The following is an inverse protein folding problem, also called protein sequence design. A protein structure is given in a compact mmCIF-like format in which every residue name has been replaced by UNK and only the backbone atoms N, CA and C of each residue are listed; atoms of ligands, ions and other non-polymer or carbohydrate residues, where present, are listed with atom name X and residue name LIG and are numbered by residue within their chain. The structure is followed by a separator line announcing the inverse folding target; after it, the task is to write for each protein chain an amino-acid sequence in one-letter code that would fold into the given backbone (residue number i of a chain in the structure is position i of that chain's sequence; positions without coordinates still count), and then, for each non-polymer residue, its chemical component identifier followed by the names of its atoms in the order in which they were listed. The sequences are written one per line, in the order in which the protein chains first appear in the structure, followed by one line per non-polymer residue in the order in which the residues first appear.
data_IF_009664349761
#
_entry.id   IF_009664349761
#
_cell.length_a   1.000
_cell.length_b   1.000
_cell.length_c   1.000
_cell.angle_alpha   90.00
_cell.angle_beta   90.00
_cell.angle_gamma   90.00
#
_symmetry.space_group_name_H-M   'P 1'
#
loop_
_entity.id
_entity.type
_entity.pdbx_description
1 polymer ?
#
# COMPACT_ATOMS: atom_id res chain seq x y z
N UNK A 1 -16.45 -11.21 -19.48
CA UNK A 1 -15.94 -12.85 -18.78
C UNK A 1 -14.79 -13.24 -19.22
N UNK A 2 -13.92 -12.86 -20.06
CA UNK A 2 -12.71 -13.14 -20.71
C UNK A 2 -11.52 -12.63 -20.01
N UNK A 3 -11.51 -11.88 -19.45
CA UNK A 3 -10.19 -11.34 -18.72
C UNK A 3 -10.22 -11.60 -17.59
N UNK A 4 -11.19 -11.96 -16.44
CA UNK A 4 -10.82 -12.33 -14.96
C UNK A 4 -10.38 -13.84 -14.95
N UNK A 5 -10.78 -14.66 -16.34
CA UNK A 5 -9.96 -15.85 -16.08
C UNK A 5 -9.24 -15.94 -16.71
N UNK A 6 -8.46 -15.35 -17.45
CA UNK A 6 -7.04 -15.53 -18.22
C UNK A 6 -6.25 -14.51 -17.05
N UNK A 7 -6.29 -13.36 -16.58
CA UNK A 7 -5.86 -12.80 -15.07
C UNK A 7 -6.18 -14.31 -14.25
N UNK A 8 -6.64 -14.96 -14.10
CA UNK A 8 -6.94 -15.69 -12.68
C UNK A 8 -5.94 -17.14 -13.20
N UNK A 9 -5.86 -17.81 -14.07
CA UNK A 9 -4.82 -18.82 -14.56
C UNK A 9 -3.49 -18.10 -15.10
N UNK A 10 -3.41 -17.12 -14.85
CA UNK A 10 -1.83 -16.49 -15.40
C UNK A 10 -1.19 -16.33 -14.07
N UNK A 11 -2.29 -15.87 -12.92
CA UNK A 11 -1.91 -15.86 -11.44
C UNK A 11 -1.72 -17.15 -10.71
N UNK A 12 -2.44 -17.90 -11.16
CA UNK A 12 -2.50 -19.21 -10.39
C UNK A 12 -1.11 -19.97 -10.85
N UNK A 13 -0.68 -19.65 -12.33
CA UNK A 13 0.42 -20.41 -13.01
C UNK A 13 1.66 -19.37 -12.47
N UNK A 14 1.86 -18.41 -12.02
CA UNK A 14 2.74 -17.79 -11.66
C UNK A 14 2.80 -17.80 -10.13
N UNK A 15 2.27 -18.48 -9.44
CA UNK A 15 2.22 -18.34 -8.09
C UNK A 15 2.71 -19.99 -7.69
N UNK A 16 1.72 -21.08 -8.64
CA UNK A 16 2.47 -22.34 -8.67
C UNK A 16 3.99 -22.75 -8.57
N UNK A 17 4.06 -21.76 -9.93
CA UNK A 17 5.53 -22.19 -10.28
C UNK A 17 6.69 -21.92 -9.62
N UNK A 18 6.25 -20.33 -9.13
CA UNK A 18 7.42 -19.74 -8.87
C UNK A 18 7.39 -19.33 -6.79
N UNK A 19 5.87 -19.62 -6.81
CA UNK A 19 5.69 -19.50 -4.74
C UNK A 19 5.69 -20.51 -4.66
N UNK A 20 7.09 -21.08 -2.87
CA UNK A 20 6.72 -22.07 -2.08
C UNK A 20 5.34 -22.07 -2.09
N UNK A 21 4.93 -24.02 -2.00
CA UNK A 21 3.52 -24.44 -1.19
C UNK A 21 3.18 -22.91 0.55
N UNK A 22 4.27 -23.13 0.95
CA UNK A 22 3.98 -21.94 2.62
C UNK A 22 4.17 -20.76 2.03
N UNK A 23 5.13 -20.60 1.26
CA UNK A 23 5.67 -19.14 1.11
C UNK A 23 4.62 -18.19 0.96
N UNK A 24 4.76 -17.03 1.66
CA UNK A 24 4.10 -15.62 1.20
C UNK A 24 3.56 -14.98 -0.25
N UNK A 25 2.51 -14.88 -0.73
CA UNK A 25 2.40 -14.31 -1.79
C UNK A 25 2.04 -12.82 -1.77
N UNK A 26 3.06 -11.89 -2.19
CA UNK A 26 3.52 -10.39 -2.30
C UNK A 26 2.89 -9.75 -3.21
N UNK A 27 1.45 -9.30 -3.25
CA UNK A 27 0.53 -8.53 -4.47
C UNK A 27 1.44 -7.59 -4.10
N UNK A 28 1.04 -6.11 -5.51
CA UNK A 28 1.55 -5.07 -5.22
C UNK A 28 0.64 -4.05 -6.08
N UNK A 29 -0.03 -3.07 -5.92
CA UNK A 29 -1.13 -2.56 -6.43
C UNK A 29 -0.89 -1.38 -6.40
N UNK A 30 -1.23 -0.71 -7.36
CA UNK A 30 -1.00 1.09 -7.70
C UNK A 30 -2.00 1.94 -8.93
N UNK A 31 -2.05 2.79 -9.10
CA UNK A 31 -2.88 3.56 -9.80
C UNK A 31 -1.84 4.97 -10.89
N UNK A 32 -1.97 4.41 -12.47
CA UNK A 32 -0.89 4.69 -13.20
C UNK A 32 -1.79 5.51 -14.04
N UNK A 33 -1.15 6.89 -14.40
CA UNK A 33 -1.95 7.84 -15.42
C UNK A 33 -1.34 7.40 -17.03
N UNK A 34 -2.29 6.92 -17.95
CA UNK A 34 -1.90 6.57 -19.08
C UNK A 34 -1.86 7.91 -20.04
N UNK A 35 -1.45 8.95 -20.36
CA UNK A 35 -1.73 9.91 -20.61
C UNK A 35 -1.88 9.62 -22.54
N UNK A 36 -3.22 10.23 -23.12
CA UNK A 36 -3.72 10.04 -24.29
C UNK A 36 -3.59 11.79 -24.55
N UNK A 37 -3.95 11.60 -26.18
CA UNK A 37 -4.42 13.15 -27.38
C UNK A 37 -5.52 12.95 -27.36
N UNK A 38 -6.40 11.30 -27.64
CA UNK A 38 -7.78 11.46 -28.35
C UNK A 38 -8.94 11.62 -27.06
N UNK A 39 -9.63 12.86 -27.45
CA UNK A 39 -10.34 13.37 -26.90
C UNK A 39 -11.82 12.14 -27.05
N UNK A 40 -12.15 11.28 -27.70
CA UNK A 40 -13.22 10.57 -27.85
C UNK A 40 -12.79 8.89 -27.27
N UNK A 41 -11.84 8.74 -26.73
CA UNK A 41 -11.18 7.75 -25.76
C UNK A 41 -12.46 7.45 -24.33
N UNK A 42 -12.89 6.43 -24.62
CA UNK A 42 -13.77 5.58 -23.51
C UNK A 42 -13.11 5.96 -22.06
N UNK A 43 -13.41 6.40 -21.14
CA UNK A 43 -12.54 6.72 -19.75
C UNK A 43 -11.58 7.69 -19.40
N UNK A 44 -11.59 8.44 -20.70
CA UNK A 44 -10.13 9.53 -20.59
C UNK A 44 -11.00 10.89 -19.90
N UNK A 45 -9.83 11.43 -18.62
CA UNK A 45 -10.24 12.67 -18.05
C UNK A 45 -8.87 13.22 -18.08
N UNK A 46 -9.66 14.50 -16.81
CA UNK A 46 -8.25 14.94 -16.68
C UNK A 46 -8.16 14.60 -14.80
N UNK A 47 -6.52 14.29 -14.97
CA UNK A 47 -5.75 13.38 -13.57
C UNK A 47 -4.82 14.07 -13.12
N UNK A 48 -4.66 14.03 -12.01
CA UNK A 48 -3.28 14.46 -11.11
C UNK A 48 -2.13 13.79 -11.91
N UNK A 49 -1.25 14.40 -12.32
CA UNK A 49 -0.31 13.73 -12.74
C UNK A 49 1.00 14.22 -11.88
N UNK A 50 1.19 12.48 -10.74
CA UNK A 50 2.06 12.41 -9.71
C UNK A 50 3.38 12.88 -9.98
N UNK A 51 4.07 12.18 -11.09
CA UNK A 51 5.41 12.80 -11.57
C UNK A 51 5.42 14.34 -11.33
N UNK A 52 4.72 15.03 -12.44
CA UNK A 52 4.73 16.57 -12.40
C UNK A 52 4.12 17.35 -11.53
N UNK A 53 3.02 17.01 -10.29
CA UNK A 53 2.72 17.69 -9.51
C UNK A 53 3.68 17.58 -8.22
N UNK A 54 3.24 18.94 -7.36
CA UNK A 54 4.38 19.30 -6.17
C UNK A 54 3.52 19.27 -5.15
N UNK A 55 3.94 19.69 -3.74
CA UNK A 55 2.82 20.43 -2.98
C UNK A 55 2.60 21.72 -3.14
N UNK A 56 3.26 22.56 -3.80
CA UNK A 56 2.89 23.91 -4.52
C UNK A 56 2.18 23.80 -6.12
N UNK A 57 2.20 23.05 -6.19
CA UNK A 57 1.80 22.66 -7.46
C UNK A 57 1.02 21.78 -8.10
N UNK A 58 -0.10 21.91 -8.19
CA UNK A 58 -0.53 20.73 -8.81
C UNK A 58 -1.35 20.82 -10.66
N UNK A 59 -0.25 19.49 -11.20
CA UNK A 59 -0.37 19.12 -12.71
C UNK A 59 -1.27 17.93 -13.12
N UNK A 60 -2.45 18.72 -14.19
CA UNK A 60 -3.37 17.38 -14.41
C UNK A 60 -2.87 17.34 -15.75
N UNK A 61 -3.21 15.59 -16.39
CA UNK A 61 -2.82 15.51 -17.17
C UNK A 61 -4.08 15.13 -18.27
N UNK A 62 -4.41 14.83 -19.32
CA UNK A 62 -5.52 14.04 -20.28
C UNK A 62 -5.35 12.51 -20.43
N UNK A 63 -5.96 11.51 -19.78
CA UNK A 63 -5.42 10.56 -20.41
C UNK A 63 -6.56 9.24 -19.25
N UNK A 64 -5.89 8.42 -19.42
CA UNK A 64 -6.81 6.69 -18.63
C UNK A 64 -6.05 6.82 -17.02
N UNK A 65 -6.74 7.01 -16.43
CA UNK A 65 -6.27 6.47 -14.71
C UNK A 65 -6.58 4.62 -14.99
N UNK A 66 -5.52 3.96 -14.42
CA UNK A 66 -5.51 2.57 -14.42
C UNK A 66 -4.97 2.19 -13.47
N UNK A 67 -5.91 1.62 -12.25
CA UNK A 67 -5.33 0.67 -11.17
C UNK A 67 -5.41 -0.52 -11.45
N UNK A 68 -4.08 -1.17 -11.14
CA UNK A 68 -3.63 -2.75 -11.74
C UNK A 68 -3.12 -3.09 -10.48
N UNK A 69 -3.24 -4.33 -10.23
CA UNK A 69 -2.87 -5.47 -9.39
C UNK A 69 -2.15 -6.36 -9.70
N UNK A 70 -0.79 -6.62 -9.39
CA UNK A 70 -0.06 -7.29 -9.89
C UNK A 70 0.96 -7.86 -8.75
N UNK A 71 1.24 -9.68 -8.76
CA UNK A 71 2.02 -10.19 -7.88
C UNK A 71 3.54 -9.70 -8.41
N UNK A 72 4.90 -10.28 -7.35
CA UNK A 72 5.67 -9.97 -7.19
C UNK A 72 6.34 -11.06 -7.03
N UNK A 73 7.21 -11.62 -8.03
CA UNK A 73 7.67 -13.23 -7.99
C UNK A 73 9.36 -12.19 -8.14
N UNK A 74 10.13 -13.43 -7.97
CA UNK A 74 11.45 -13.86 -7.98
C UNK A 74 11.65 -14.81 -8.95
N UNK A 75 12.00 -14.44 -10.40
CA UNK A 75 12.29 -15.37 -11.48
C UNK A 75 13.81 -16.27 -11.32
N UNK A 76 13.91 -17.73 -11.10
CA UNK A 76 15.19 -18.24 -10.99
C UNK A 76 16.24 -18.02 -11.94
N UNK A 77 15.67 -17.29 -13.29
CA UNK A 77 16.80 -16.71 -14.30
C UNK A 77 17.38 -15.40 -13.72
N UNK A 78 16.96 -14.96 -12.61
CA UNK A 78 17.49 -13.27 -12.51
C UNK A 78 17.16 -13.52 -10.45
N UNK A 79 17.38 -13.95 -10.17
CA UNK A 79 17.77 -14.26 -8.73
C UNK A 79 17.74 -13.53 -7.67
N UNK A 80 18.43 -12.30 -8.38
CA UNK A 80 18.47 -10.96 -7.48
C UNK A 80 17.51 -9.94 -7.67
N UNK A 81 16.76 -10.37 -8.39
CA UNK A 81 15.53 -8.87 -9.15
C UNK A 81 14.14 -9.77 -8.90
N UNK A 82 13.30 -9.05 -8.40
CA UNK A 82 11.96 -9.06 -8.01
C UNK A 82 11.14 -8.96 -9.47
N UNK A 83 10.23 -9.36 -9.88
CA UNK A 83 9.41 -8.99 -10.98
C UNK A 83 7.97 -8.94 -11.07
N UNK A 84 7.33 -7.84 -11.22
CA UNK A 84 6.18 -7.55 -11.27
C UNK A 84 5.25 -7.77 -12.14
N UNK A 85 4.83 -8.54 -11.92
CA UNK A 85 3.64 -8.94 -13.11
C UNK A 85 2.47 -8.67 -13.21
N UNK A 86 1.77 -7.71 -13.49
CA UNK A 86 0.10 -7.34 -13.43
C UNK A 86 -0.59 -8.27 -13.91
N UNK A 87 -1.62 -8.86 -13.50
CA UNK A 87 -2.80 -9.72 -13.96
C UNK A 87 -4.25 -9.13 -13.81
N UNK A 88 -4.41 -8.23 -12.85
CA UNK A 88 -5.41 -7.25 -12.88
C UNK A 88 -6.02 -5.98 -13.48
N UNK A 89 -6.52 -5.25 -14.06
CA UNK A 89 -6.58 -3.81 -14.50
C UNK A 89 -8.16 -3.18 -14.20
N UNK A 90 -7.97 -2.13 -13.69
CA UNK A 90 -9.34 -1.49 -13.40
C UNK A 90 -9.20 -0.17 -13.92
N UNK A 91 -10.28 0.29 -14.80
CA UNK A 91 -9.86 1.93 -15.44
C UNK A 91 -10.57 2.46 -14.64
N UNK A 92 -10.02 3.62 -13.69
CA UNK A 92 -10.87 4.23 -12.78
C UNK A 92 -11.25 5.54 -13.66
N UNK A 93 -12.40 5.96 -13.68
CA UNK A 93 -13.72 6.53 -14.03
C UNK A 93 -14.03 7.85 -13.35
N UNK A 94 -14.48 9.22 -13.95
CA UNK A 94 -14.61 9.98 -13.20
C UNK A 94 -16.37 9.93 -12.94
N UNK A 95 -16.28 10.52 -11.66
CA UNK A 95 -17.46 10.41 -11.26
C UNK A 95 -19.05 11.14 -11.92
N UNK A 96 -18.72 12.01 -12.37
CA UNK A 96 -19.67 12.62 -13.54
C UNK A 96 -19.70 12.05 -15.02
N UNK A 97 -19.03 11.00 -14.82
CA UNK A 97 -19.59 9.90 -16.13
C UNK A 97 -19.97 8.17 -15.75
N UNK A 98 -21.14 8.12 -14.26
CA UNK A 98 -21.91 7.17 -13.88
C UNK A 98 -23.16 7.84 -14.09
N UNK A 99 -24.26 7.27 -14.20
CA UNK A 99 -25.15 7.36 -14.02
C UNK A 99 -25.85 7.76 -12.87
N UNK A 100 -24.88 7.23 -12.08
CA UNK A 100 -25.44 7.02 -10.93
C UNK A 100 -24.22 7.24 -9.79
N UNK A 101 -24.27 7.82 -8.39
CA UNK A 101 -23.00 8.42 -7.99
C UNK A 101 -22.98 6.43 -7.01
N UNK A 102 -23.24 5.84 -6.88
CA UNK A 102 -23.14 4.57 -6.48
C UNK A 102 -22.37 3.49 -7.00
N UNK A 103 -22.57 3.98 -8.58
CA UNK A 103 -21.68 3.29 -9.74
C UNK A 103 -20.43 3.92 -9.20
N UNK A 104 -20.18 4.90 -8.67
CA UNK A 104 -18.64 5.31 -9.00
C UNK A 104 -17.24 4.65 -7.84
N UNK A 105 -16.88 4.18 -8.19
CA UNK A 105 -15.45 3.68 -7.39
C UNK A 105 -14.17 4.34 -7.21
N UNK A 106 -13.53 4.53 -6.39
CA UNK A 106 -12.27 5.66 -5.77
C UNK A 106 -11.26 4.60 -6.41
N UNK A 107 -9.88 4.88 -7.04
CA UNK A 107 -8.63 4.26 -6.96
C UNK A 107 -8.60 3.09 -5.60
N UNK A 108 -8.68 3.39 -4.21
CA UNK A 108 -8.56 2.67 -3.13
C UNK A 108 -9.90 1.24 -3.52
N UNK A 109 -11.06 1.80 -3.35
CA UNK A 109 -12.22 0.75 -4.06
C UNK A 109 -12.02 -0.15 -5.12
N UNK A 110 -11.25 0.19 -6.11
CA UNK A 110 -11.42 -0.84 -6.82
C UNK A 110 -10.00 -1.29 -6.85
N UNK A 111 -9.10 -0.95 -5.84
CA UNK A 111 -7.83 -1.98 -5.76
C UNK A 111 -8.58 -3.27 -5.00
N UNK A 112 -9.23 -2.64 -3.96
CA UNK A 112 -9.61 -3.61 -2.98
C UNK A 112 -10.67 -4.52 -3.30
N UNK A 113 -11.64 -4.21 -4.35
CA UNK A 113 -12.37 -5.32 -5.19
C UNK A 113 -10.91 -6.36 -5.86
N UNK A 114 -10.42 -5.89 -6.26
CA UNK A 114 -9.29 -6.50 -6.65
C UNK A 114 -9.02 -7.57 -6.31
N UNK A 115 -7.82 -7.18 -4.89
CA UNK A 115 -7.57 -8.33 -3.61
C UNK A 115 -8.41 -9.20 -3.45
N UNK A 116 -9.90 -8.53 -3.15
CA UNK A 116 -10.79 -9.71 -2.65
C UNK A 116 -11.22 -10.80 -3.86
N UNK A 117 -11.10 -10.51 -5.37
CA UNK A 117 -11.03 -11.64 -5.94
C UNK A 117 -10.33 -12.28 -6.32
N UNK A 118 -8.78 -11.65 -6.04
CA UNK A 118 -7.32 -12.72 -6.01
C UNK A 118 -7.39 -13.37 -4.70
N UNK A 119 -7.63 -13.12 -3.20
CA UNK A 119 -7.50 -13.47 -1.95
C UNK A 119 -9.05 -14.97 -1.84
N UNK A 120 -9.95 -14.26 -2.52
CA UNK A 120 -10.91 -15.41 -2.41
C UNK A 120 -10.20 -16.69 -3.77
N UNK A 121 -9.55 -16.75 -4.69
CA UNK A 121 -9.14 -17.51 -5.32
C UNK A 121 -8.23 -18.80 -4.71
N UNK A 122 -7.39 -18.13 -3.86
CA UNK A 122 -6.83 -18.95 -3.02
C UNK A 122 -6.73 -18.82 -1.75
N UNK A 123 -8.14 -18.83 -1.60
CA UNK A 123 -8.27 -18.70 0.22
C UNK A 123 -7.35 -19.20 1.27
N UNK A 124 -6.64 -20.35 1.40
CA UNK A 124 -5.99 -20.75 2.17
C UNK A 124 -4.67 -20.44 2.59
N UNK A 125 -4.10 -19.39 1.53
CA UNK A 125 -2.75 -18.47 0.96
C UNK A 125 -2.92 -17.22 1.53
N UNK A 126 -1.73 -17.20 2.50
CA UNK A 126 -1.65 -15.36 2.87
C UNK A 126 -1.15 -14.73 2.22
N UNK A 127 -1.56 -13.39 1.72
CA UNK A 127 -0.61 -12.01 1.14
C UNK A 127 0.02 -10.85 1.51
N UNK A 128 0.75 -10.69 1.27
CA UNK A 128 1.31 -9.48 1.49
C UNK A 128 0.82 -8.20 0.40
N UNK A 129 0.28 -7.17 0.81
CA UNK A 129 -0.31 -6.08 -0.52
C UNK A 129 0.24 -5.37 -0.21
N UNK A 130 1.60 -4.44 -1.26
CA UNK A 130 2.23 -3.45 -0.82
C UNK A 130 1.72 -2.45 -2.04
N UNK A 131 1.75 -1.21 -1.44
CA UNK A 131 0.52 -0.07 -2.06
C UNK A 131 1.64 1.09 -1.33
N UNK A 132 1.69 2.14 -2.19
CA UNK A 132 1.56 3.76 -1.67
C UNK A 132 0.92 4.09 -0.92
N UNK A 133 1.54 5.12 -0.19
CA UNK A 133 1.03 5.66 0.34
C UNK A 133 -0.50 6.47 0.48
N UNK A 134 -1.20 6.62 -1.18
CA UNK A 134 -2.51 6.99 -1.12
C UNK A 134 -3.38 5.98 -1.06
N UNK A 135 -2.69 4.84 -0.57
CA UNK A 135 -3.41 3.75 -0.48
C UNK A 135 -3.52 3.19 1.29
N UNK A 136 -2.93 4.46 1.78
CA UNK A 136 -2.51 4.39 3.37
C UNK A 136 -3.90 4.83 4.46
N UNK A 137 -5.25 4.47 3.85
CA UNK A 137 -6.32 4.94 4.33
C UNK A 137 -7.44 4.12 5.11
N UNK A 138 -8.52 4.14 5.48
CA UNK A 138 -9.53 3.60 6.11
C UNK A 138 -10.25 2.61 5.15
N UNK A 139 -10.45 3.30 3.85
CA UNK A 139 -11.26 1.91 2.65
C UNK A 139 -10.32 1.13 2.25
N UNK A 140 -9.11 1.05 2.43
CA UNK A 140 -8.37 -0.18 2.20
C UNK A 140 -8.15 -1.08 3.44
N UNK A 141 -7.97 -0.68 4.64
CA UNK A 141 -7.76 -1.07 5.58
C UNK A 141 -8.88 -1.77 5.68
N UNK A 142 -10.25 -0.89 5.88
CA UNK A 142 -11.18 -1.74 6.34
C UNK A 142 -11.55 -2.93 5.28
N UNK A 143 -11.72 -2.59 3.88
CA UNK A 143 -11.80 -3.75 2.95
C UNK A 143 -10.51 -5.14 3.10
N UNK A 144 -9.78 -5.31 3.62
CA UNK A 144 -9.02 -6.16 3.48
C UNK A 144 -9.58 -7.22 3.53
N UNK A 145 -9.33 -8.38 2.93
CA UNK A 145 -9.82 -10.05 3.48
C UNK A 145 -8.90 -10.24 4.50
N UNK A 146 -9.17 -11.27 5.96
CA UNK A 146 -8.34 -11.81 6.02
C UNK A 146 -7.01 -12.55 6.07
N UNK A 147 -7.09 -12.83 5.27
CA UNK A 147 -5.72 -13.81 4.81
C UNK A 147 -4.49 -12.19 4.32
N UNK A 148 -5.49 -11.42 4.27
CA UNK A 148 -4.30 -10.48 3.37
C UNK A 148 -3.72 -9.37 4.46
N UNK A 149 -2.20 -9.16 4.48
CA UNK A 149 -1.86 -7.80 5.18
C UNK A 149 -1.15 -6.77 3.92
N UNK A 150 -1.25 -5.71 5.07
CA UNK A 150 -1.15 -4.47 3.66
C UNK A 150 0.33 -3.77 4.54
N UNK A 151 1.48 -3.76 3.86
CA UNK A 151 2.36 -2.80 3.91
C UNK A 151 2.15 -2.12 2.92
N UNK A 152 2.22 0.04 3.34
CA UNK A 152 2.28 1.22 2.91
C UNK A 152 3.12 1.95 3.75
N UNK A 153 3.41 3.40 2.39
CA UNK A 153 4.47 3.98 3.09
C UNK A 153 3.57 4.96 3.99
N UNK A 154 4.22 4.96 5.80
CA UNK A 154 3.63 6.13 6.41
C UNK A 154 4.37 7.45 6.03
N UNK A 155 2.79 8.61 6.09
CA UNK A 155 3.58 9.54 5.62
C UNK A 155 4.09 10.39 6.73
N UNK A 156 5.40 11.42 6.82
CA UNK A 156 6.29 11.67 7.65
C UNK A 156 5.23 12.80 8.72
N UNK A 157 4.42 13.19 8.60
CA UNK A 157 3.45 13.70 9.64
C UNK A 157 2.13 13.18 9.77
N UNK A 158 2.19 12.22 9.84
CA UNK A 158 1.37 10.99 10.56
C UNK A 158 0.95 11.36 12.09
N UNK A 159 0.12 11.64 12.60
CA UNK A 159 -0.48 11.51 14.12
C UNK A 159 -0.85 10.07 14.27
N UNK A 160 0.29 9.87 15.41
CA UNK A 160 0.32 8.55 15.97
C UNK A 160 0.09 8.61 17.10
N UNK A 161 -0.29 7.07 17.50
CA UNK A 161 -0.59 7.21 19.52
C UNK A 161 -0.42 5.90 19.72
N UNK A 162 -0.22 6.19 21.42
CA UNK A 162 -0.15 4.63 22.15
C UNK A 162 -1.22 4.24 21.85
N UNK A 163 -1.17 2.32 21.89
CA UNK A 163 -1.75 1.68 21.84
C UNK A 163 -3.40 2.49 23.20
N UNK A 164 -4.24 1.47 23.01
CA UNK A 164 -5.66 2.04 23.80
C UNK A 164 -5.12 1.80 25.63
N UNK A 165 -5.28 2.52 26.38
CA UNK A 165 -4.68 1.95 27.41
C UNK A 165 -5.96 0.96 28.35
N UNK A 166 -6.03 0.37 29.43
CA UNK A 166 -6.89 -0.83 29.90
C UNK A 166 -8.03 0.49 30.62
N UNK A 167 -9.39 -0.28 30.27
CA UNK A 167 -10.51 0.52 31.24
C UNK A 167 -10.31 1.41 32.85
N UNK A 168 -10.33 2.25 33.21
CA UNK A 168 -9.81 3.06 33.87
C UNK A 168 -11.19 2.73 35.32
N UNK A 169 -12.20 1.97 34.84
CA UNK A 169 -13.01 2.12 35.98
C UNK A 169 -14.22 3.35 36.25
N UNK A 170 -13.38 4.26 35.60
CA UNK A 170 -14.35 5.72 36.08
C UNK A 170 -15.49 5.76 35.11
N UNK A 171 -16.07 6.51 35.66
CA UNK A 171 -17.55 7.09 35.30
C UNK A 171 -16.85 7.93 33.79
N UNK A 172 -17.31 7.39 32.57
CA UNK A 172 -16.89 8.47 31.24
C UNK A 172 -17.38 7.40 30.09
N UNK A 173 -16.72 8.11 28.78
CA UNK A 173 -16.35 7.45 27.31
C UNK A 173 -15.47 6.86 27.67
N UNK A 174 -15.08 5.43 27.84
CA UNK A 174 -13.83 4.71 27.58
C UNK A 174 -12.89 5.78 25.98
N UNK A 175 -11.29 5.90 26.66
CA UNK A 175 -10.82 6.18 25.70
C UNK A 175 -10.21 5.40 24.38
N UNK A 176 -10.55 5.73 23.41
CA UNK A 176 -9.94 5.04 22.22
C UNK A 176 -8.73 4.44 21.69
N UNK A 177 -7.75 5.44 22.05
CA UNK A 177 -6.43 5.41 21.99
C UNK A 177 -5.39 6.32 23.34
N UNK A 178 -4.19 5.57 23.32
CA UNK A 178 -3.64 5.89 23.91
C UNK A 178 -2.60 7.66 23.84
N UNK A 179 -1.67 8.29 24.57
CA UNK A 179 -1.08 9.38 24.49
C UNK A 179 -0.65 9.45 23.20
N UNK A 180 -0.53 10.77 22.42
CA UNK A 180 0.11 10.93 21.11
C UNK A 180 1.60 10.75 21.36
N UNK A 181 1.90 9.94 20.21
CA UNK A 181 3.56 9.27 19.77
C UNK A 181 4.36 10.72 18.96
N UNK A 182 6.09 10.38 18.86
CA UNK A 182 6.51 11.37 18.52
C UNK A 182 5.90 11.00 16.48
N UNK A 183 6.27 11.93 15.57
CA UNK A 183 5.72 12.29 14.42
C UNK A 183 6.72 11.08 13.54
N UNK A 184 6.99 10.57 12.57
CA UNK A 184 7.84 9.47 12.08
C UNK A 184 9.11 10.62 11.53
N UNK A 185 9.08 11.71 11.42
CA UNK A 185 9.92 12.97 10.84
C UNK A 185 10.64 13.55 11.99
N UNK A 186 10.00 13.43 13.36
CA UNK A 186 10.60 13.72 14.61
C UNK A 186 11.38 12.53 15.30
N UNK A 187 10.89 11.33 14.92
CA UNK A 187 11.77 9.96 15.24
C UNK A 187 12.87 10.03 14.76
N UNK A 188 12.89 10.13 13.33
CA UNK A 188 14.06 10.59 12.27
C UNK A 188 15.52 11.24 13.53
N UNK A 189 15.07 12.54 13.55
CA UNK A 189 15.98 12.93 13.98
C UNK A 189 16.01 13.33 15.88
N UNK A 190 15.53 12.72 15.89
CA UNK A 190 15.20 12.40 17.76
C UNK A 190 16.89 11.54 18.05
N UNK A 191 17.75 12.03 18.86
CA UNK A 191 19.17 11.49 19.70
C UNK A 191 18.98 10.76 20.31
N UNK A 192 17.91 10.27 20.74
CA UNK A 192 17.45 8.97 21.57
C UNK A 192 16.72 7.64 20.73
N UNK A 193 16.41 7.90 19.39
CA UNK A 193 16.15 6.64 18.76
C UNK A 193 16.87 5.95 18.36
N UNK A 194 16.93 4.67 19.34
CA UNK A 194 17.89 3.24 19.20
C UNK A 194 17.83 2.65 17.79
N UNK A 195 18.51 2.86 16.94
CA UNK A 195 18.73 2.22 15.79
C UNK A 195 19.32 0.81 15.91
N UNK A 196 19.04 0.22 14.89
CA UNK A 196 19.40 -1.65 14.83
C UNK A 196 19.91 -1.42 12.93
N UNK A 197 21.31 -1.76 13.05
CA UNK A 197 22.10 -1.55 11.53
C UNK A 197 21.31 -3.09 11.37
N UNK A 198 20.92 -3.11 9.40
CA UNK A 198 20.83 -4.52 8.86
C UNK A 198 21.24 -4.05 7.71
N UNK A 199 21.87 -5.59 7.41
CA UNK A 199 22.13 -5.37 5.36
C UNK A 199 20.81 -6.12 5.00
N UNK A 200 20.08 -5.29 3.94
CA UNK A 200 19.04 -5.80 3.03
C UNK A 200 19.58 -5.87 1.31
N UNK A 201 19.04 -6.59 0.89
CA UNK A 201 19.08 -6.70 -0.50
C UNK A 201 18.08 -5.98 -0.85
N UNK A 202 18.39 -4.17 -1.95
CA UNK A 202 17.48 -3.39 -2.73
C UNK A 202 17.86 -3.57 -3.88
N UNK A 203 17.62 -3.37 -5.03
CA UNK A 203 17.73 -3.27 -6.26
C UNK A 203 18.79 -4.26 -6.78
N UNK A 204 18.68 -5.42 -6.35
CA UNK A 204 20.03 -6.42 -6.64
C UNK A 204 21.83 -6.37 -5.93
N UNK A 205 21.38 -5.41 -5.13
CA UNK A 205 22.70 -4.95 -4.34
C UNK A 205 22.72 -4.94 -2.66
N UNK A 206 23.56 -5.17 -2.23
CA UNK A 206 23.16 -5.48 -0.68
C UNK A 206 23.75 -3.42 -0.25
N UNK A 207 22.49 -3.52 0.48
CA UNK A 207 23.13 -2.09 1.14
C UNK A 207 22.55 -2.13 2.65
N UNK A 208 23.29 -1.55 3.62
CA UNK A 208 23.03 -1.67 5.20
C UNK A 208 22.04 -0.45 5.05
N UNK A 209 21.35 -0.42 6.07
CA UNK A 209 20.24 0.51 6.54
C UNK A 209 19.71 0.54 8.02
N UNK A 210 20.10 1.78 8.31
CA UNK A 210 19.65 1.57 9.94
C UNK A 210 17.72 1.72 9.89
N UNK A 211 17.22 0.99 10.81
CA UNK A 211 15.92 0.06 11.39
C UNK A 211 15.58 0.68 12.42
N UNK A 212 14.50 1.25 12.84
CA UNK A 212 13.71 1.16 14.19
C UNK A 212 11.84 0.64 14.04
N UNK A 213 11.67 -0.07 14.67
CA UNK A 213 10.46 -0.50 14.93
C UNK A 213 9.49 -0.42 15.70
N UNK A 214 8.36 0.04 15.80
CA UNK A 214 7.17 0.13 17.19
C UNK A 214 6.09 0.02 16.86
N UNK A 215 5.50 -0.15 17.93
CA UNK A 215 3.59 -0.75 17.65
C UNK A 215 2.87 0.30 17.80
N UNK A 216 1.92 0.85 17.34
CA UNK A 216 1.28 2.08 17.53
C UNK A 216 0.08 2.37 16.80
N UNK A 217 -1.20 3.24 17.02
CA UNK A 217 -2.29 3.45 16.72
C UNK A 217 -2.27 4.36 15.31
N UNK A 218 -2.39 4.09 14.16
CA UNK A 218 -3.05 5.21 12.86
C UNK A 218 -4.34 5.71 12.92
N UNK A 219 -5.19 5.76 14.20
CA UNK A 219 -6.41 6.16 14.12
C UNK A 219 -7.26 6.73 12.91
N UNK A 220 -6.50 7.71 12.14
CA UNK A 220 -6.89 8.14 10.77
C UNK A 220 -7.00 6.57 9.57
N UNK A 221 -6.35 5.67 10.02
CA UNK A 221 -6.18 4.84 8.90
C UNK A 221 -6.45 3.33 9.78
N UNK A 222 -6.79 3.01 10.90
CA UNK A 222 -6.86 1.72 11.48
C UNK A 222 -7.88 1.85 12.30
N UNK A 223 -8.30 3.00 12.99
CA UNK A 223 -8.51 3.51 13.83
C UNK A 223 -7.84 2.60 15.24
N UNK A 224 -8.95 1.65 16.77
CA UNK A 224 -7.72 1.66 17.68
C UNK A 224 -7.24 -0.21 17.35
N UNK A 225 -7.01 -0.34 16.09
CA UNK A 225 -6.18 -1.34 15.81
C UNK A 225 -4.58 -1.44 15.73
N UNK A 226 -4.06 -1.86 16.46
CA UNK A 226 -2.57 -1.67 16.05
C UNK A 226 -1.64 -1.87 14.78
N UNK A 227 -1.24 -1.35 14.39
CA UNK A 227 -0.05 -1.41 13.73
C UNK A 227 1.53 -1.36 13.69
N UNK A 228 1.75 -2.40 13.09
CA UNK A 228 3.37 -2.02 13.24
C UNK A 228 3.96 -0.90 12.41
N UNK A 229 5.09 0.05 12.55
CA UNK A 229 5.81 0.82 12.23
C UNK A 229 7.23 -0.01 11.91
N UNK A 230 7.92 0.84 10.82
CA UNK A 230 9.11 0.74 10.72
C UNK A 230 9.85 1.60 9.54
N UNK A 231 10.60 2.48 10.44
CA UNK A 231 11.64 3.67 10.49
C UNK A 231 12.68 2.99 9.85
N UNK A 232 12.90 3.58 8.30
CA UNK A 232 14.23 3.24 7.95
C UNK A 232 15.23 4.61 7.23
N UNK A 233 16.12 4.34 7.85
CA UNK A 233 17.04 5.65 7.55
C UNK A 233 18.76 4.89 6.51
N UNK A 234 19.28 5.57 5.45
CA UNK A 234 20.23 5.73 5.06
C UNK A 234 21.38 5.77 5.96
N UNK A 235 22.17 4.94 6.66
CA UNK A 235 23.37 5.35 7.68
C UNK A 235 24.19 6.31 7.47
N UNK A 236 24.33 6.61 5.59
CA UNK A 236 24.99 7.33 5.15
C UNK A 236 24.90 9.35 4.80
N UNK A 237 23.04 9.03 4.67
CA UNK A 237 22.75 9.95 4.53
C UNK A 237 21.42 10.21 5.08
N UNK A 238 21.30 10.83 6.63
CA UNK A 238 20.07 10.36 7.50
C UNK A 238 18.74 11.81 6.86
N UNK A 239 18.77 11.94 5.66
CA UNK A 239 18.24 12.80 4.84
C UNK A 239 16.69 11.68 4.15
N UNK A 240 17.88 10.39 3.75
CA UNK A 240 17.13 9.71 3.03
C UNK A 240 16.94 8.69 4.06
N UNK A 241 15.34 8.78 4.23
CA UNK A 241 14.55 7.95 5.24
C UNK A 241 13.09 7.68 4.34
N UNK A 242 12.65 6.68 5.42
CA UNK A 242 11.06 6.03 4.51
C UNK A 242 10.35 5.69 5.83
N UNK A 243 9.17 5.75 6.42
CA UNK A 243 8.15 5.02 7.18
C UNK A 243 7.39 4.53 6.28
N UNK A 244 7.10 3.37 7.25
CA UNK A 244 6.32 2.20 6.18
C UNK A 244 5.45 1.92 7.75
N UNK A 245 4.24 0.95 7.36
CA UNK A 245 3.14 0.16 8.16
C UNK A 245 2.65 -1.05 7.85
N UNK A 246 2.54 -1.86 8.69
CA UNK A 246 1.73 -3.46 8.72
C UNK A 246 0.60 -3.77 9.39
N UNK A 247 -0.35 -3.93 8.69
CA UNK A 247 -1.40 -4.28 9.78
C UNK A 247 -1.35 -5.78 9.88
#
# INVERSE_FOLDING_TARGET
MGSRQTGKVLFVRLVSELIPAEGVIVLAGDDTLAKKTGRKIYGTGYWRDGVLSTPKRVVTRWGLNVVTLGVVVRCPLWPMRDIYFPFLVRLHRKENTFATAEEYQTSPQLLIEMVKVVAGWLPERRFYLAVDGGYANDVVFEGLPKNVVQFSRTRADASLYQLKPPPSGKRGRPRTKGDPTPKPRERVTDSQTEWTSLTVVMYGQEVVVEVVTWVGLWYKVAKDHPLRFVLVRDPKNHKRWACFFTT
#
